data_IF_025679239810
#
_entry.id   IF_025679239810
#
_cell.length_a   1.000
_cell.length_b   1.000
_cell.length_c   1.000
_cell.angle_alpha   90.00
_cell.angle_beta   90.00
_cell.angle_gamma   90.00
#
_symmetry.space_group_name_H-M   'P 1'
#
loop_
_entity.id
_entity.type
_entity.pdbx_description
1 polymer ?
#
# COMPACT_ATOMS: atom_id res chain seq x y z
N UNK A 1 2.91 12.26 2.06
CA UNK A 1 2.56 10.77 1.76
C UNK A 1 4.00 9.79 3.06
N UNK A 2 2.73 9.07 3.64
CA UNK A 2 3.57 8.35 4.57
C UNK A 2 3.79 7.28 3.40
N UNK A 3 5.30 6.51 3.64
CA UNK A 3 5.52 5.58 2.91
C UNK A 3 5.20 4.03 3.06
N UNK A 4 4.66 3.81 2.13
CA UNK A 4 3.84 2.49 2.12
C UNK A 4 4.01 1.26 2.97
N UNK A 5 5.19 1.03 2.53
CA UNK A 5 6.54 0.34 3.23
C UNK A 5 6.07 -0.08 5.22
N UNK A 6 5.86 1.85 5.27
CA UNK A 6 6.46 1.96 6.62
C UNK A 6 4.59 1.95 7.24
N UNK A 7 3.60 2.19 6.25
CA UNK A 7 2.04 1.56 6.56
C UNK A 7 1.59 0.09 6.62
N UNK A 8 2.34 -0.36 5.89
CA UNK A 8 2.37 -1.94 6.05
C UNK A 8 2.94 -2.31 7.20
N UNK A 9 4.23 -1.99 7.86
CA UNK A 9 4.65 -2.06 9.33
C UNK A 9 3.72 -1.67 10.12
N UNK A 10 3.53 -0.94 9.92
CA UNK A 10 2.24 -0.25 11.09
C UNK A 10 1.15 -0.91 11.39
N UNK A 11 0.43 -1.20 10.08
CA UNK A 11 -0.46 -1.98 10.33
C UNK A 11 -0.21 -3.76 10.45
N UNK A 12 0.69 -4.04 10.25
CA UNK A 12 1.12 -5.39 11.00
C UNK A 12 1.28 -5.34 12.68
N UNK A 13 2.43 -4.47 12.93
CA UNK A 13 2.17 -4.55 14.53
C UNK A 13 1.07 -3.91 15.11
N UNK A 14 -0.01 -3.44 13.99
CA UNK A 14 -1.17 -3.06 14.99
C UNK A 14 -2.14 -4.27 15.07
N UNK A 15 -1.48 -5.09 14.08
CA UNK A 15 -2.56 -6.63 13.91
C UNK A 15 -1.63 -7.56 14.57
N UNK A 16 -0.71 -7.46 15.04
CA UNK A 16 0.35 -8.03 16.52
C UNK A 16 -0.31 -7.82 17.70
N UNK A 17 -0.69 -6.46 18.00
CA UNK A 17 -0.99 -5.74 19.00
C UNK A 17 -2.66 -6.45 19.26
N UNK A 18 -3.60 -6.23 18.51
CA UNK A 18 -4.84 -6.64 18.60
C UNK A 18 -4.73 -8.26 18.88
N UNK A 19 -3.86 -9.21 18.27
CA UNK A 19 -3.54 -10.58 18.37
C UNK A 19 -3.33 -10.84 19.80
N UNK A 20 -2.60 -10.09 20.49
CA UNK A 20 -2.20 -10.28 21.72
C UNK A 20 -3.07 -10.38 22.97
N UNK A 21 -3.37 -8.91 22.72
CA UNK A 21 -4.82 -8.66 23.73
C UNK A 21 -6.29 -9.31 23.60
N UNK A 22 -6.32 -10.22 22.24
CA UNK A 22 -7.95 -10.54 22.24
C UNK A 22 -8.21 -11.33 23.16
N UNK A 23 -9.57 -11.41 24.01
CA UNK A 23 -9.98 -11.88 24.87
C UNK A 23 -9.98 -13.33 24.68
N UNK A 24 -10.02 -14.23 25.65
CA UNK A 24 -10.18 -15.53 25.72
C UNK A 24 -11.65 -16.01 25.51
N UNK A 25 -12.40 -15.28 26.49
CA UNK A 25 -13.83 -14.93 26.38
C UNK A 25 -14.75 -14.12 25.64
N UNK A 26 -15.86 -14.10 25.28
CA UNK A 26 -16.70 -13.29 24.88
C UNK A 26 -17.56 -12.32 26.13
N UNK A 27 -16.92 -12.90 27.40
CA UNK A 27 -17.16 -12.10 28.54
C UNK A 27 -16.53 -10.97 28.83
N UNK A 28 -15.37 -11.04 28.88
CA UNK A 28 -14.45 -9.89 29.32
C UNK A 28 -14.39 -8.99 28.25
N UNK A 29 -14.25 -7.78 27.78
CA UNK A 29 -13.86 -6.34 27.64
C UNK A 29 -12.49 -5.78 28.16
N UNK A 30 -11.93 -6.43 26.84
CA UNK A 30 -10.36 -5.81 27.14
C UNK A 30 -10.21 -4.77 26.46
N UNK A 31 -8.63 -3.89 26.51
CA UNK A 31 -8.43 -2.57 25.60
C UNK A 31 -7.64 -3.14 24.43
N UNK A 32 -8.06 -2.93 23.12
CA UNK A 32 -7.30 -3.30 22.09
C UNK A 32 -5.64 -3.30 22.43
N UNK A 33 -5.68 -2.25 23.24
CA UNK A 33 -4.20 -1.53 23.15
C UNK A 33 -3.04 -0.87 22.30
N UNK A 34 -1.83 -0.68 22.93
CA UNK A 34 -1.34 0.25 22.37
C UNK A 34 0.05 -0.94 20.93
N UNK A 35 0.45 -0.15 20.19
CA UNK A 35 1.66 -0.58 19.23
C UNK A 35 2.78 0.54 18.88
N UNK A 36 3.78 0.08 18.90
CA UNK A 36 4.93 1.11 18.29
C UNK A 36 5.10 0.88 16.39
N UNK A 37 4.45 2.31 16.38
CA UNK A 37 4.67 2.62 15.04
C UNK A 37 6.56 1.89 14.56
N UNK A 38 6.75 2.96 13.10
CA UNK A 38 7.91 2.39 12.44
C UNK A 38 8.83 3.67 12.73
N UNK A 39 8.63 4.79 13.56
CA UNK A 39 8.88 5.84 13.55
C UNK A 39 9.31 5.73 14.86
N UNK A 40 8.85 4.81 16.00
CA UNK A 40 9.01 4.63 17.62
C UNK A 40 8.06 5.34 18.02
N UNK A 41 7.05 5.87 17.61
CA UNK A 41 5.99 6.77 18.41
C UNK A 41 4.47 5.74 18.61
N UNK A 42 4.02 5.35 19.99
CA UNK A 42 3.10 4.76 20.42
C UNK A 42 1.76 5.20 19.74
N UNK A 43 0.88 4.04 18.95
CA UNK A 43 -0.50 4.39 19.08
C UNK A 43 -1.26 3.75 19.68
N UNK A 44 -2.58 4.26 19.82
CA UNK A 44 -3.58 3.49 20.37
C UNK A 44 -3.76 2.32 19.25
N UNK A 45 -4.37 1.19 19.11
CA UNK A 45 -4.72 0.06 17.86
C UNK A 45 -6.06 0.62 17.57
N UNK A 46 -6.96 1.14 18.34
CA UNK A 46 -8.53 1.59 17.98
C UNK A 46 -8.17 2.68 17.02
N UNK A 47 -7.72 3.62 17.89
CA UNK A 47 -7.63 4.92 17.36
C UNK A 47 -7.35 5.05 15.62
N UNK A 48 -5.79 4.64 16.00
CA UNK A 48 -5.10 4.21 14.50
C UNK A 48 -5.71 3.71 13.23
N UNK A 49 -6.89 2.69 13.91
CA UNK A 49 -7.52 2.18 12.57
C UNK A 49 -8.82 2.97 12.50
N UNK A 50 -9.12 3.40 13.15
CA UNK A 50 -9.98 4.78 12.91
C UNK A 50 -9.55 6.21 12.18
N UNK A 51 -8.36 6.71 12.17
CA UNK A 51 -7.61 7.57 11.41
C UNK A 51 -7.19 6.97 10.20
N UNK A 52 -7.00 4.95 9.93
CA UNK A 52 -6.90 4.79 8.71
C UNK A 52 -8.04 4.12 8.37
N UNK A 53 -9.74 4.54 8.67
CA UNK A 53 -10.99 4.29 7.77
C UNK A 53 -10.76 2.60 7.58
N UNK A 54 -10.57 2.18 8.94
CA UNK A 54 -10.49 0.84 9.04
C UNK A 54 -11.76 0.25 10.24
N UNK A 55 -13.08 -0.16 9.79
CA UNK A 55 -13.92 -0.48 10.60
C UNK A 55 -13.67 -1.49 11.90
N UNK A 56 -13.84 -0.43 12.74
CA UNK A 56 -14.01 -1.34 14.46
C UNK A 56 -15.36 -0.96 14.87
N UNK A 57 -15.22 -1.86 15.99
CA UNK A 57 -16.84 -1.68 16.53
C UNK A 57 -16.70 -0.23 17.42
N UNK A 58 -17.23 -0.09 17.90
CA UNK A 58 -17.64 2.01 18.43
C UNK A 58 -18.65 2.12 19.40
N UNK A 59 -18.56 1.11 20.44
CA UNK A 59 -19.87 1.06 21.00
C UNK A 59 -19.29 2.10 22.67
N UNK A 60 -19.81 3.06 22.57
CA UNK A 60 -19.64 3.97 23.40
C UNK A 60 -18.28 4.39 23.83
N UNK A 61 -17.27 5.03 22.70
CA UNK A 61 -16.37 5.51 22.97
C UNK A 61 -14.97 4.63 23.86
N UNK A 62 -15.65 3.22 23.85
CA UNK A 62 -14.69 2.62 24.53
C UNK A 62 -13.39 2.08 23.25
N UNK A 63 -12.10 2.71 23.49
CA UNK A 63 -10.86 1.27 23.52
C UNK A 63 -10.82 0.10 23.63
N UNK A 64 -12.04 -0.76 23.98
CA UNK A 64 -12.01 -1.77 24.23
C UNK A 64 -13.05 -2.72 23.82
N UNK A 65 -13.08 -3.83 23.66
CA UNK A 65 -14.06 -4.95 23.00
C UNK A 65 -14.18 -6.23 23.21
N UNK A 66 -15.11 -6.95 23.11
CA UNK A 66 -15.33 -8.43 23.59
C UNK A 66 -14.61 -9.09 22.18
N UNK A 67 -14.53 -10.67 22.49
CA UNK A 67 -13.63 -11.34 21.62
C UNK A 67 -14.17 -11.11 20.25
N UNK A 68 -15.79 -11.49 19.91
CA UNK A 68 -16.48 -11.40 18.73
C UNK A 68 -15.60 -10.15 18.04
N UNK A 69 -15.95 -8.93 18.66
CA UNK A 69 -15.29 -7.64 18.46
C UNK A 69 -13.86 -7.23 17.60
N UNK A 70 -13.10 -8.44 18.46
CA UNK A 70 -11.27 -8.67 18.14
C UNK A 70 -11.45 -9.20 17.19
N UNK A 71 -11.96 -10.31 16.78
CA UNK A 71 -12.16 -11.05 15.61
C UNK A 71 -12.90 -10.63 14.29
N UNK A 72 -13.68 -9.22 14.24
CA UNK A 72 -14.12 -8.43 13.67
C UNK A 72 -12.77 -7.07 13.01
N UNK A 73 -12.89 -6.89 14.37
CA UNK A 73 -11.37 -5.92 13.67
C UNK A 73 -10.37 -6.71 13.30
N UNK A 74 -9.87 -7.80 13.59
CA UNK A 74 -8.48 -7.93 12.81
C UNK A 74 -8.75 -8.97 11.49
N UNK A 75 -10.16 -9.45 10.75
CA UNK A 75 -10.55 -9.55 9.43
C UNK A 75 -10.54 -7.97 8.69
N UNK A 76 -11.22 -7.02 9.17
CA UNK A 76 -10.91 -5.68 8.55
C UNK A 76 -9.86 -5.51 8.01
N UNK A 77 -8.78 -4.97 9.25
CA UNK A 77 -7.32 -4.78 9.10
C UNK A 77 -6.91 -5.92 8.44
N UNK A 78 -6.46 -7.25 8.40
CA UNK A 78 -6.34 -8.26 7.59
C UNK A 78 -6.84 -7.74 6.01
N UNK A 79 -8.25 -7.16 5.71
CA UNK A 79 -8.76 -7.39 4.42
C UNK A 79 -8.61 -6.23 3.36
N UNK A 80 -7.87 -5.13 4.76
CA UNK A 80 -7.03 -3.74 4.49
C UNK A 80 -5.69 -3.67 3.60
N UNK A 81 -4.43 -4.99 4.61
CA UNK A 81 -3.61 -4.87 4.31
C UNK A 81 -3.05 -6.28 3.15
N UNK A 82 -4.39 -6.96 2.96
CA UNK A 82 -4.36 -7.33 1.74
C UNK A 82 -5.05 -6.46 0.13
N UNK A 83 -5.84 -5.86 0.37
CA UNK A 83 -6.04 -4.70 -0.77
C UNK A 83 -4.88 -4.10 -1.24
N UNK A 84 -3.94 -3.37 0.10
CA UNK A 84 -2.86 -2.62 -0.35
C UNK A 84 -1.70 -3.36 -0.93
N UNK A 85 -1.84 -4.52 -0.71
CA UNK A 85 -0.58 -5.55 -1.03
C UNK A 85 -0.71 -5.98 -2.95
N UNK A 86 -2.44 -5.86 -2.91
CA UNK A 86 -3.22 -5.94 -3.66
C UNK A 86 -2.86 -4.86 -5.29
N UNK A 87 -2.98 -3.43 -4.74
CA UNK A 87 -3.25 -2.73 -5.78
C UNK A 87 -1.34 -2.20 -5.72
N UNK A 88 -0.61 -3.12 -5.21
CA UNK A 88 0.72 -2.36 -5.31
C UNK A 88 1.15 -3.64 -6.49
N UNK A 89 0.77 -4.59 -6.38
CA UNK A 89 1.36 -5.33 -7.18
C UNK A 89 0.16 -4.93 -8.92
N UNK A 90 -0.52 -4.01 -8.72
CA UNK A 90 -1.15 -3.36 -10.07
C UNK A 90 -0.27 -2.79 -10.23
N UNK A 91 0.03 -1.57 -9.50
CA UNK A 91 0.90 -0.14 -9.81
C UNK A 91 2.20 -0.53 -10.24
N UNK A 92 2.90 -2.00 -9.80
CA UNK A 92 4.02 -2.60 -10.50
C UNK A 92 4.22 -2.64 -11.65
N UNK A 93 3.11 -3.66 -12.33
CA UNK A 93 2.44 -4.08 -13.65
C UNK A 93 2.21 -2.82 -14.29
N UNK A 94 1.65 -1.65 -13.78
CA UNK A 94 1.59 -0.81 -14.41
C UNK A 94 2.63 0.30 -15.23
N UNK A 95 3.31 0.26 -14.20
CA UNK A 95 4.93 0.90 -14.12
C UNK A 95 5.99 0.31 -15.24
N UNK A 96 5.65 -1.22 -15.08
CA UNK A 96 6.46 -2.38 -16.50
C UNK A 96 6.03 -1.70 -17.85
N UNK A 97 4.53 -1.73 -17.69
CA UNK A 97 3.98 -1.50 -19.03
C UNK A 97 4.38 0.34 -19.61
N UNK A 98 4.39 1.18 -18.43
CA UNK A 98 4.92 2.24 -18.84
C UNK A 98 6.51 2.24 -19.31
N UNK A 99 7.19 1.85 -18.93
CA UNK A 99 8.73 1.10 -19.09
C UNK A 99 8.69 0.78 -20.19
N UNK A 100 7.98 0.14 -20.62
CA UNK A 100 8.39 -1.17 -22.25
C UNK A 100 7.20 0.04 -23.09
N UNK A 101 6.25 1.07 -23.12
CA UNK A 101 5.95 2.15 -23.67
C UNK A 101 7.09 2.94 -24.21
N UNK A 102 7.90 3.64 -23.15
CA UNK A 102 9.25 4.39 -22.93
C UNK A 102 10.16 4.04 -23.82
N UNK A 103 10.38 2.21 -23.76
CA UNK A 103 11.11 1.77 -24.36
C UNK A 103 11.12 2.01 -25.79
N UNK A 104 9.92 1.15 -26.41
CA UNK A 104 9.36 1.45 -27.91
C UNK A 104 9.24 2.60 -28.13
N UNK A 105 8.98 4.16 -27.71
CA UNK A 105 9.04 5.39 -27.65
C UNK A 105 10.43 5.52 -27.96
N UNK A 106 11.48 4.98 -27.17
CA UNK A 106 12.86 5.27 -27.87
C UNK A 106 13.48 4.62 -29.05
N UNK A 107 13.25 3.38 -29.21
CA UNK A 107 13.20 2.73 -30.51
C UNK A 107 12.59 3.63 -32.08
N UNK A 108 11.16 3.97 -31.61
CA UNK A 108 10.78 4.51 -32.90
C UNK A 108 11.20 5.91 -32.90
N UNK A 109 11.74 7.18 -32.12
CA UNK A 109 12.79 7.76 -31.95
C UNK A 109 13.53 7.78 -32.81
N UNK A 110 14.84 6.78 -32.12
CA UNK A 110 16.29 6.01 -32.92
C UNK A 110 15.76 6.19 -34.49
N UNK A 111 14.91 5.24 -34.65
CA UNK A 111 14.76 4.56 -36.06
C UNK A 111 14.38 6.31 -36.80
N UNK A 112 13.58 6.86 -36.49
CA UNK A 112 13.16 8.06 -37.40
C UNK A 112 14.68 9.06 -37.07
N UNK A 113 15.31 9.00 -35.89
CA UNK A 113 16.56 9.60 -35.86
C UNK A 113 17.26 9.25 -37.30
N UNK A 114 17.61 7.99 -37.30
CA UNK A 114 18.49 7.13 -38.34
C UNK A 114 18.65 7.20 -40.08
N UNK A 115 16.25 7.15 -39.92
CA UNK A 115 15.74 7.92 -41.70
C UNK A 115 16.19 9.08 -41.42
N UNK A 116 15.87 10.23 -40.88
CA UNK A 116 15.74 11.38 -40.90
C UNK A 116 17.60 11.79 -41.44
N UNK A 117 19.04 11.29 -40.72
CA UNK A 117 20.02 11.26 -41.47
C UNK A 117 20.16 10.13 -42.93
N UNK A 118 19.83 9.34 -42.74
CA UNK A 118 20.02 8.84 -44.49
C UNK A 118 19.03 9.54 -45.23
N UNK A 119 17.69 10.22 -45.32
CA UNK A 119 17.35 11.34 -46.07
C UNK A 119 17.84 12.85 -46.69
N UNK A 120 18.56 12.86 -45.37
CA UNK A 120 19.64 14.10 -45.86
C UNK A 120 21.22 13.73 -46.46
N UNK A 121 21.24 12.79 -45.80
CA UNK A 121 22.96 11.84 -46.73
C UNK A 121 22.47 11.81 -48.00
N UNK A 122 21.38 11.18 -48.43
CA UNK A 122 20.53 11.20 -49.86
C UNK A 122 20.86 12.90 -50.70
N UNK A 123 20.05 13.35 -50.45
CA UNK A 123 19.86 14.68 -50.41
C UNK A 123 21.31 15.07 -50.58
N UNK A 124 22.43 15.36 -50.17
CA UNK A 124 23.11 16.30 -50.16
C UNK A 124 23.94 15.10 -51.18
N UNK A 125 23.73 13.64 -51.27
CA UNK A 125 24.84 12.79 -52.29
C UNK A 125 23.95 13.31 -54.27
N UNK A 126 22.83 13.73 -53.67
CA UNK A 126 22.13 14.48 -55.20
C UNK A 126 22.73 15.59 -55.90
N UNK A 127 23.26 16.37 -54.61
CA UNK A 127 23.35 17.65 -54.82
C UNK A 127 25.01 17.70 -55.80
N UNK A 128 25.78 17.09 -55.34
CA UNK A 128 27.67 17.01 -55.46
C UNK A 128 27.29 16.04 -57.02
#
# INVERSE_FOLDING_TARGET
>A
MRKRTDWLTDANSALAAIRANRPPNDKAIIQYGTFVDGQGKTHEVHQWMLENGIPIEQLGNDTAGIQSEFDAAIANLKARIDTVNSESQMDLIRLQSLMDKVKNCLELATNLLAKAGKAKENILANIR
#
